data_IF_906045736346
#
_entry.id   IF_906045736346
#
_cell.length_a   1.000
_cell.length_b   1.000
_cell.length_c   1.000
_cell.angle_alpha   90.00
_cell.angle_beta   90.00
_cell.angle_gamma   90.00
#
_symmetry.space_group_name_H-M   'P 1'
#
loop_
_entity.id
_entity.type
_entity.pdbx_description
1 polymer ?
#
# COMPACT_ATOMS: atom_id res chain seq x y z
N UNK A 1 -14.64 3.17 -1.16
CA UNK A 1 -13.52 3.38 -1.28
C UNK A 1 -13.03 2.10 -2.05
N UNK A 2 -12.03 2.12 -2.65
CA UNK A 2 -11.51 0.89 -3.64
C UNK A 2 -10.72 -0.21 -2.87
N UNK A 3 -11.20 -1.14 -2.86
CA UNK A 3 -10.70 -2.03 -2.07
C UNK A 3 -9.19 -2.50 -2.34
N UNK A 4 -7.95 -2.56 -1.72
CA UNK A 4 -6.74 -3.03 -2.00
C UNK A 4 -6.42 -4.21 -1.08
N UNK A 5 -5.57 -5.17 -1.80
CA UNK A 5 -4.65 -5.84 -1.24
C UNK A 5 -3.97 -5.62 0.31
N UNK A 6 -3.84 -6.60 0.80
CA UNK A 6 -2.66 -5.82 1.97
C UNK A 6 -1.15 -5.95 1.18
N UNK A 7 -0.80 -6.46 0.87
CA UNK A 7 0.24 -6.08 -0.22
C UNK A 7 0.70 -4.67 -0.52
N UNK A 8 -0.37 -4.49 -0.87
CA UNK A 8 -0.50 -2.77 -1.74
C UNK A 8 -0.61 -2.10 -0.48
N UNK A 9 -1.45 -1.88 0.34
CA UNK A 9 -1.65 -1.55 1.67
C UNK A 9 0.00 -1.12 2.47
N UNK A 10 0.68 -2.05 2.30
CA UNK A 10 2.25 -2.48 2.79
C UNK A 10 2.72 -1.31 2.03
N UNK A 11 3.04 -1.44 0.63
CA UNK A 11 4.12 -0.61 -0.04
C UNK A 11 3.26 0.80 0.32
N UNK A 12 2.03 1.31 0.87
CA UNK A 12 1.59 2.63 0.66
C UNK A 12 2.28 3.38 1.63
N UNK A 13 2.40 2.22 3.09
CA UNK A 13 2.72 2.63 4.64
C UNK A 13 3.95 3.00 4.79
N UNK A 14 4.80 2.20 3.88
CA UNK A 14 6.48 2.65 4.03
C UNK A 14 6.76 3.34 3.22
N UNK A 15 5.97 3.78 2.30
CA UNK A 15 6.25 5.17 1.34
C UNK A 15 5.92 6.56 2.34
N UNK A 16 4.81 5.87 3.20
CA UNK A 16 4.86 7.52 5.00
C UNK A 16 5.70 7.26 5.82
N UNK A 17 6.65 6.41 5.78
CA UNK A 17 7.65 6.54 6.67
C UNK A 17 7.57 5.02 7.80
N UNK A 18 6.97 4.04 7.60
CA UNK A 18 6.57 2.78 8.19
C UNK A 18 7.70 2.01 8.38
N UNK A 19 8.11 1.65 9.01
CA UNK A 19 9.38 0.07 8.74
C UNK A 19 8.80 -1.05 9.13
N UNK A 20 8.81 -1.84 8.46
CA UNK A 20 8.23 -3.27 8.81
C UNK A 20 8.98 -3.81 9.57
N UNK A 21 8.85 -4.30 10.86
CA UNK A 21 9.23 -4.71 12.44
C UNK A 21 9.16 -6.75 11.96
N UNK A 22 8.13 -6.93 12.00
CA UNK A 22 8.17 -8.36 12.07
C UNK A 22 6.80 -9.21 10.80
N UNK A 23 7.15 -10.19 10.71
CA UNK A 23 5.87 -10.91 10.42
C UNK A 23 5.37 -11.55 11.05
N UNK A 24 4.36 -12.13 10.99
CA UNK A 24 3.63 -13.35 11.85
C UNK A 24 2.75 -13.84 11.26
N UNK A 25 2.78 -14.81 10.43
CA UNK A 25 1.63 -15.65 9.35
C UNK A 25 1.39 -14.87 8.60
N UNK A 26 0.11 -14.44 7.84
CA UNK A 26 0.03 -13.06 7.48
C UNK A 26 -0.27 -11.80 7.69
N UNK A 27 0.32 -11.93 9.19
CA UNK A 27 0.25 -10.29 9.61
C UNK A 27 1.23 -9.68 9.75
N UNK A 28 1.39 -8.48 8.65
CA UNK A 28 3.09 -7.33 8.54
C UNK A 28 2.58 -6.81 9.93
N UNK A 29 3.99 -6.46 10.88
CA UNK A 29 4.00 -5.65 11.63
C UNK A 29 4.60 -4.47 11.54
N UNK A 30 4.40 -3.05 11.40
CA UNK A 30 4.67 -1.85 11.34
C UNK A 30 5.27 -0.83 12.46
N UNK A 31 6.01 -0.51 12.26
CA UNK A 31 6.40 0.44 13.22
C UNK A 31 7.23 1.82 12.67
N UNK A 32 6.81 3.36 13.31
CA UNK A 32 7.23 4.63 12.50
C UNK A 32 7.49 5.25 14.27
N UNK A 33 9.04 5.93 13.46
CA UNK A 33 9.43 6.66 15.16
C UNK A 33 8.88 7.83 14.78
N UNK A 34 8.86 7.84 16.30
CA UNK A 34 7.58 9.00 16.07
C UNK A 34 6.41 8.43 16.61
N UNK A 35 6.01 7.46 16.60
CA UNK A 35 4.32 6.92 16.99
C UNK A 35 4.48 5.56 17.57
N UNK A 36 3.69 5.78 18.86
CA UNK A 36 3.40 4.94 19.75
C UNK A 36 2.51 3.67 19.09
N UNK A 37 1.97 3.70 17.82
CA UNK A 37 1.18 2.84 17.26
C UNK A 37 1.49 1.43 16.92
N UNK A 38 1.47 0.79 17.05
CA UNK A 38 1.62 -0.70 16.12
C UNK A 38 0.81 -1.10 15.06
N UNK A 39 1.39 -1.03 13.84
CA UNK A 39 0.52 -0.89 12.49
C UNK A 39 0.67 -3.08 12.04
N UNK A 40 -0.25 -3.37 12.20
CA UNK A 40 -0.80 -4.73 11.88
C UNK A 40 -1.86 -4.67 10.57
N UNK A 41 -1.03 -5.11 9.50
CA UNK A 41 -2.14 -5.74 8.21
C UNK A 41 -1.92 -6.74 7.32
N UNK A 42 -2.84 -7.42 7.94
CA UNK A 42 -3.27 -8.51 7.66
C UNK A 42 -3.09 -8.53 5.97
N UNK A 43 -2.22 -9.65 5.39
CA UNK A 43 -1.87 -9.84 4.57
C UNK A 43 -2.31 -11.34 3.39
N UNK A 44 -3.52 -11.43 3.29
CA UNK A 44 -4.43 -12.82 2.59
C UNK A 44 -3.87 -12.66 1.16
N UNK A 45 -2.39 -12.90 0.53
CA UNK A 45 -1.95 -12.82 -0.88
C UNK A 45 -2.77 -11.97 -1.34
N UNK A 46 -3.31 -12.15 -2.80
CA UNK A 46 -3.51 -11.25 -3.58
C UNK A 46 -5.37 -10.71 -3.07
N UNK A 47 -6.01 -11.50 -2.28
CA UNK A 47 -6.99 -10.75 -1.90
C UNK A 47 -7.54 -9.48 -1.36
N UNK A 48 -8.39 -8.78 -1.22
CA UNK A 48 -8.19 -7.59 -1.10
C UNK A 48 -9.37 -7.23 0.58
N UNK A 49 -8.75 -6.33 1.43
CA UNK A 49 -9.21 -6.09 2.56
C UNK A 49 -10.54 -5.91 2.25
N UNK A 50 -11.26 -5.99 3.19
CA UNK A 50 -12.97 -5.24 3.74
C UNK A 50 -12.59 -4.08 3.72
N UNK A 51 -13.75 -3.04 3.08
CA UNK A 51 -13.35 -1.27 3.20
C UNK A 51 -13.18 -1.07 4.55
N UNK A 52 -13.56 -1.82 5.76
CA UNK A 52 -13.84 -1.34 6.87
C UNK A 52 -12.51 -1.76 7.49
N UNK A 53 -11.96 -2.86 7.27
CA UNK A 53 -10.54 -3.04 7.94
C UNK A 53 -9.60 -2.00 7.10
N UNK A 54 -9.47 -1.38 5.92
CA UNK A 54 -8.59 -0.91 5.69
C UNK A 54 -8.88 0.29 6.28
N UNK A 55 -10.26 1.11 6.44
CA UNK A 55 -10.34 2.05 7.24
C UNK A 55 -9.70 2.63 8.22
N UNK A 56 -10.04 1.42 9.03
CA UNK A 56 -9.18 1.05 10.52
C UNK A 56 -7.83 1.40 10.60
N UNK A 57 -7.29 0.51 9.57
CA UNK A 57 -5.91 0.14 9.23
C UNK A 57 -5.27 2.13 8.97
N UNK A 58 -5.96 2.30 8.11
CA UNK A 58 -5.62 3.95 7.48
C UNK A 58 -5.97 4.61 8.79
N UNK A 59 -6.60 4.91 9.65
CA UNK A 59 -6.52 5.70 11.29
C UNK A 59 -5.44 5.27 11.95
N UNK A 60 -5.41 4.26 11.78
CA UNK A 60 -3.79 3.47 12.99
C UNK A 60 -2.80 4.05 12.44
N UNK A 61 -2.64 4.30 10.43
CA UNK A 61 -1.21 4.59 10.53
C UNK A 61 -1.06 6.12 9.74
N UNK A 62 -2.13 7.09 10.85
CA UNK A 62 -2.30 8.27 10.60
C UNK A 62 -2.49 9.17 9.44
N UNK A 63 -3.10 8.22 8.33
CA UNK A 63 -3.23 8.51 6.55
C UNK A 63 -4.70 9.12 6.64
N UNK A 64 -5.25 10.01 6.14
CA UNK A 64 -6.01 10.83 5.57
C UNK A 64 -6.75 9.75 4.03
N UNK A 65 -7.84 9.90 3.84
CA UNK A 65 -8.27 9.17 2.38
C UNK A 65 -7.65 9.89 1.24
N UNK A 66 -7.48 11.15 1.51
CA UNK A 66 -6.40 12.08 0.26
C UNK A 66 -5.21 11.68 -0.14
N UNK A 67 -4.38 11.52 1.02
CA UNK A 67 -3.04 10.87 0.85
C UNK A 67 -2.97 9.26 0.63
N UNK A 68 -4.34 8.55 1.24
CA UNK A 68 -4.27 7.29 0.81
C UNK A 68 -4.46 7.36 -0.91
N UNK A 69 -5.86 8.10 -1.61
CA UNK A 69 -5.97 7.84 -2.81
C UNK A 69 -4.55 8.96 -3.73
N UNK A 70 -4.06 9.50 -3.72
CA UNK A 70 -2.93 10.40 -4.02
C UNK A 70 -1.65 8.95 -4.55
N UNK A 71 -1.80 8.67 -3.33
CA UNK A 71 -0.21 7.37 -3.65
C UNK A 71 -1.24 5.96 -4.37
N UNK A 72 -1.99 5.64 -4.01
CA UNK A 72 -3.01 4.75 -5.08
C UNK A 72 -2.74 5.50 -6.74
N UNK A 73 -3.56 6.61 -6.93
CA UNK A 73 -3.04 7.11 -8.33
C UNK A 73 -1.76 7.08 -8.78
N UNK A 74 -0.87 7.90 -7.83
CA UNK A 74 0.91 7.84 -8.26
C UNK A 74 1.20 6.27 -8.48
N UNK A 75 0.76 5.39 -7.85
CA UNK A 75 1.79 4.62 -7.97
C UNK A 75 1.36 3.36 -9.36
N UNK A 76 -0.22 3.73 -9.69
CA UNK A 76 -1.36 3.17 -10.76
C UNK A 76 -0.37 3.83 -12.17
N UNK A 77 -0.34 4.94 -12.02
CA UNK A 77 0.02 6.04 -13.14
C UNK A 77 1.30 5.72 -13.57
N UNK A 78 2.56 5.39 -12.03
CA UNK A 78 3.63 5.05 -13.09
C UNK A 78 4.04 3.80 -13.30
N UNK A 79 3.04 3.15 -12.80
CA UNK A 79 2.69 1.48 -13.65
C UNK A 79 2.61 1.72 -15.66
N UNK A 80 1.24 2.49 -15.89
CA UNK A 80 0.68 2.65 -16.80
C UNK A 80 1.88 3.42 -17.73
N UNK A 81 2.60 4.33 -17.33
CA UNK A 81 3.68 5.01 -17.88
C UNK A 81 4.35 4.30 -18.42
N UNK A 82 5.14 3.36 -17.40
CA UNK A 82 5.70 2.33 -17.68
C UNK A 82 5.77 1.54 -18.49
N UNK A 83 4.30 0.77 -18.65
CA UNK A 83 3.79 -0.23 -19.66
C UNK A 83 3.88 0.63 -20.67
N UNK A 84 3.18 1.79 -20.82
CA UNK A 84 3.40 2.53 -22.10
C UNK A 84 5.11 2.85 -22.79
N UNK A 85 6.00 3.56 -21.71
CA UNK A 85 7.18 3.28 -22.46
C UNK A 85 7.69 1.88 -22.64
N UNK A 86 7.11 0.90 -22.02
CA UNK A 86 7.75 -0.08 -22.29
C UNK A 86 7.48 -0.81 -23.71
N UNK A 87 6.08 -0.56 -24.42
CA UNK A 87 5.46 -0.74 -25.48
C UNK A 87 5.71 0.39 -26.55
N UNK A 88 6.11 1.63 -26.17
CA UNK A 88 6.87 2.48 -27.40
C UNK A 88 7.98 2.24 -27.56
N UNK A 89 9.13 2.19 -26.77
CA UNK A 89 10.44 1.75 -26.94
C UNK A 89 10.53 0.56 -27.51
N UNK A 90 10.29 -0.23 -27.69
CA UNK A 90 10.29 -1.52 -28.24
C UNK A 90 9.41 -1.19 -29.96
N UNK A 91 9.99 -0.79 -30.83
CA UNK A 91 9.63 -1.07 -32.25
C UNK A 91 9.77 -2.99 -32.84
N UNK A 92 8.41 -3.34 -32.71
CA UNK A 92 8.55 -4.73 -33.64
C UNK A 92 9.44 -4.90 -34.73
N UNK A 93 10.31 -5.83 -34.62
CA UNK A 93 11.42 -5.73 -36.20
C UNK A 93 10.22 -7.11 -36.29
#
# INVERSE_FOLDING_TARGET
>A
MKSVSGKFLCKIVERYGWNLKRITGSHHIYVKEGMSVILSIPVHGNRDLPTGTLRSILKDAGLTYEEYKNCYYNIETNLLVLLYLRVAIFPVR
#
